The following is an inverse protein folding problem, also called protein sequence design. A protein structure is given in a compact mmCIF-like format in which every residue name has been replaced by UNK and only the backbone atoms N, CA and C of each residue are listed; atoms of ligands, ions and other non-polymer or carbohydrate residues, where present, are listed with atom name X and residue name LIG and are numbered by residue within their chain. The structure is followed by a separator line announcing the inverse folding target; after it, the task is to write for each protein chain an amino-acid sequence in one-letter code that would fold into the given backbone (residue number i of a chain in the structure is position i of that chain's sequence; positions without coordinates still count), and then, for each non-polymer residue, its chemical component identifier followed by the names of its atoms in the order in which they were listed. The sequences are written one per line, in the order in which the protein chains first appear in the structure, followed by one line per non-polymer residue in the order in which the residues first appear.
data_IF_534745165389
#
_entry.id   IF_534745165389
#
_cell.length_a   1.000
_cell.length_b   1.000
_cell.length_c   1.000
_cell.angle_alpha   90.00
_cell.angle_beta   90.00
_cell.angle_gamma   90.00
#
_symmetry.space_group_name_H-M   'P 1'
#
loop_
_entity.id
_entity.type
_entity.pdbx_description
1 polymer ?
#
# COMPACT_ATOMS: atom_id res chain seq x y z
N UNK A 1 2.46 -15.52 17.47
CA UNK A 1 1.70 -14.57 16.10
C UNK A 1 2.39 -13.20 15.72
N UNK A 2 2.93 -12.95 15.22
CA UNK A 2 4.16 -11.92 14.40
C UNK A 2 2.88 -10.61 14.84
N UNK A 3 3.13 -9.53 15.17
CA UNK A 3 2.46 -7.92 15.44
C UNK A 3 2.21 -7.04 14.34
N UNK A 4 2.60 -7.92 13.22
CA UNK A 4 2.48 -7.29 11.90
C UNK A 4 2.46 -8.07 10.69
N UNK A 5 2.23 -8.08 9.71
CA UNK A 5 1.67 -8.32 8.21
C UNK A 5 2.78 -7.75 7.38
N UNK A 6 3.27 -8.15 6.54
CA UNK A 6 4.01 -7.70 5.01
C UNK A 6 3.09 -7.59 3.72
N UNK A 7 2.83 -6.20 3.05
CA UNK A 7 2.27 -6.70 1.89
C UNK A 7 3.48 -6.04 0.88
N UNK A 8 3.81 -6.81 -0.11
CA UNK A 8 4.72 -6.75 -1.24
C UNK A 8 3.99 -5.95 -2.54
N UNK A 9 4.64 -4.98 -2.43
CA UNK A 9 4.36 -4.21 -4.40
C UNK A 9 4.61 -4.98 -5.43
N UNK A 10 3.43 -5.09 -5.91
CA UNK A 10 4.38 -5.79 -7.57
C UNK A 10 3.79 -4.04 -8.41
N UNK A 11 4.05 -3.84 -9.19
CA UNK A 11 3.75 -2.68 -10.48
C UNK A 11 3.70 -3.72 -11.64
N UNK A 12 2.43 -3.36 -12.24
CA UNK A 12 2.42 -4.57 -13.30
C UNK A 12 2.46 -3.29 -14.68
N UNK A 13 3.03 -2.07 -14.41
CA UNK A 13 3.20 -1.23 -15.95
C UNK A 13 4.15 -1.70 -16.92
N UNK A 14 4.18 -1.75 -18.24
CA UNK A 14 4.77 -2.22 -19.45
C UNK A 14 6.20 -2.01 -19.16
N UNK A 15 6.36 -1.04 -18.22
CA UNK A 15 8.55 -1.22 -18.28
C UNK A 15 8.58 -2.21 -16.87
N UNK A 16 7.68 -2.39 -15.96
CA UNK A 16 8.03 -3.34 -14.70
C UNK A 16 8.04 -4.60 -15.12
N UNK A 17 7.35 -5.36 -16.27
CA UNK A 17 7.57 -6.57 -16.54
C UNK A 17 8.10 -6.92 -18.27
N UNK A 18 8.54 -5.18 -18.45
CA UNK A 18 9.47 -5.45 -20.08
C UNK A 18 11.16 -5.32 -19.91
N UNK A 19 11.37 -4.89 -18.64
CA UNK A 19 13.02 -4.67 -18.29
C UNK A 19 13.43 -6.28 -17.78
N UNK A 20 14.04 -6.20 -18.81
CA UNK A 20 15.52 -7.15 -19.40
C UNK A 20 14.92 -8.85 -19.29
N UNK A 21 14.64 -8.77 -20.42
CA UNK A 21 14.95 -10.23 -20.94
C UNK A 21 14.79 -11.87 -20.19
N UNK A 22 14.07 -11.46 -18.84
CA UNK A 22 13.49 -12.88 -17.93
C UNK A 22 12.43 -12.97 -18.05
N UNK A 23 11.23 -12.10 -18.72
CA UNK A 23 9.87 -12.52 -18.72
C UNK A 23 8.75 -13.19 -19.90
N UNK A 24 9.90 -13.87 -21.05
CA UNK A 24 9.37 -13.47 -22.17
C UNK A 24 8.10 -14.81 -22.12
N UNK A 25 8.08 -15.58 -21.52
CA UNK A 25 7.23 -16.82 -21.75
C UNK A 25 6.15 -17.01 -20.28
N UNK A 26 5.55 -17.49 -20.36
CA UNK A 26 3.86 -17.58 -19.51
C UNK A 26 4.51 -18.90 -18.32
N UNK A 27 5.77 -19.50 -18.53
CA UNK A 27 6.50 -20.13 -17.38
C UNK A 27 7.21 -19.42 -16.44
N UNK A 28 7.59 -18.34 -16.65
CA UNK A 28 9.07 -17.35 -16.49
C UNK A 28 8.20 -16.58 -15.23
N UNK A 29 6.89 -16.17 -16.25
CA UNK A 29 5.83 -14.75 -15.70
C UNK A 29 5.19 -16.04 -14.17
N UNK A 30 4.87 -17.51 -14.14
CA UNK A 30 4.11 -17.97 -13.30
C UNK A 30 5.11 -18.10 -12.41
N UNK A 31 6.60 -19.24 -12.56
CA UNK A 31 7.49 -19.01 -11.42
C UNK A 31 8.12 -17.75 -10.58
N UNK A 32 7.93 -16.80 -11.15
CA UNK A 32 8.32 -15.21 -10.90
C UNK A 32 6.59 -15.04 -9.66
N UNK A 33 6.03 -15.20 -10.30
CA UNK A 33 4.48 -14.90 -9.67
C UNK A 33 4.80 -15.72 -7.92
N UNK A 34 4.81 -17.03 -8.38
CA UNK A 34 4.69 -17.79 -7.44
C UNK A 34 5.77 -17.75 -6.27
N UNK A 35 6.85 -17.04 -6.52
CA UNK A 35 8.11 -17.13 -5.91
C UNK A 35 7.92 -15.54 -5.12
N UNK A 36 6.85 -14.38 -5.84
CA UNK A 36 6.56 -13.24 -5.20
C UNK A 36 5.61 -13.27 -4.00
N UNK A 37 4.28 -14.37 -4.09
CA UNK A 37 3.18 -14.23 -3.70
C UNK A 37 3.71 -15.00 -2.14
N UNK A 38 4.76 -15.79 -1.95
CA UNK A 38 5.56 -16.39 -1.28
C UNK A 38 6.11 -16.07 -0.08
N UNK A 39 6.57 -14.78 -0.48
CA UNK A 39 7.56 -13.19 0.03
C UNK A 39 6.60 -12.72 1.07
N UNK A 40 5.57 -12.76 0.95
CA UNK A 40 4.79 -11.46 1.41
C UNK A 40 3.60 -12.34 1.48
N UNK A 41 2.63 -11.62 3.08
CA UNK A 41 1.42 -11.60 3.30
C UNK A 41 0.57 -11.37 2.37
N UNK A 42 0.29 -10.46 1.91
CA UNK A 42 -0.27 -9.67 1.39
C UNK A 42 0.21 -9.38 -0.14
N UNK A 43 -0.40 -9.39 -1.32
CA UNK A 43 0.25 -9.04 -2.53
C UNK A 43 -0.02 -7.75 -3.12
N UNK A 44 -0.10 -6.90 -3.30
CA UNK A 44 -0.57 -5.47 -3.82
C UNK A 44 -0.06 -4.80 -5.05
N UNK A 45 -1.09 -4.73 -6.07
CA UNK A 45 -1.03 -5.12 -7.02
C UNK A 45 -1.39 -3.85 -7.93
N UNK A 46 -0.39 -2.55 -8.56
CA UNK A 46 -1.17 -1.58 -8.83
C UNK A 46 -0.67 -1.68 -10.37
N UNK A 47 -1.28 -1.46 -11.71
CA UNK A 47 -1.36 -1.28 -13.08
C UNK A 47 -1.26 0.13 -13.38
N UNK A 48 -1.01 0.77 -13.14
CA UNK A 48 -0.53 2.74 -13.06
C UNK A 48 0.96 2.96 -11.75
N UNK A 49 1.57 3.50 -12.82
CA UNK A 49 3.27 4.05 -12.14
C UNK A 49 2.22 5.08 -11.31
N UNK A 50 3.36 4.96 -10.09
CA UNK A 50 2.93 6.48 -9.10
C UNK A 50 4.22 7.26 -8.74
N UNK A 51 5.63 6.73 -10.17
CA UNK A 51 5.78 7.97 -10.15
C UNK A 51 5.89 9.18 -10.44
N UNK A 52 6.41 10.34 -10.45
CA UNK A 52 6.00 11.36 -10.51
C UNK A 52 6.48 11.64 -12.22
N UNK A 53 5.39 12.50 -13.12
CA UNK A 53 5.37 12.73 -14.19
C UNK A 53 5.11 11.62 -15.40
N UNK A 54 4.40 11.08 -14.65
CA UNK A 54 3.69 10.02 -15.38
C UNK A 54 2.10 10.52 -15.67
N UNK A 55 1.64 10.29 -17.17
CA UNK A 55 0.23 10.22 -17.35
C UNK A 55 -0.20 9.70 -16.84
N UNK A 56 -1.70 10.36 -16.37
CA UNK A 56 -2.77 8.84 -15.92
C UNK A 56 -3.30 8.90 -17.17
N UNK A 57 -3.21 7.12 -16.41
CA UNK A 57 -4.25 6.43 -17.37
C UNK A 57 -5.58 5.79 -17.34
N UNK A 58 -6.16 6.08 -18.49
CA UNK A 58 -7.84 5.91 -18.22
C UNK A 58 -8.04 4.99 -17.83
N UNK A 59 -9.21 4.34 -16.84
CA UNK A 59 -10.14 3.09 -16.50
C UNK A 59 -9.93 2.08 -17.05
N UNK A 60 -10.16 2.44 -18.64
CA UNK A 60 -10.37 0.83 -19.55
C UNK A 60 -8.77 0.49 -19.89
N UNK A 61 -7.64 1.23 -19.70
CA UNK A 61 -6.50 0.75 -19.81
C UNK A 61 -6.14 -0.38 -18.87
N UNK A 62 -6.12 0.80 -17.30
CA UNK A 62 -5.64 0.03 -16.05
C UNK A 62 -6.77 -1.15 -16.32
N UNK A 63 -7.62 -1.89 -16.40
CA UNK A 63 -8.75 -2.83 -16.24
C UNK A 63 -8.04 -3.68 -17.22
N UNK A 64 -7.80 -3.76 -18.17
CA UNK A 64 -6.95 -4.26 -19.40
C UNK A 64 -6.03 -4.98 -18.82
N UNK A 65 -4.55 -4.00 -18.19
CA UNK A 65 -3.56 -4.42 -18.00
C UNK A 65 -3.91 -5.04 -16.92
N UNK A 66 -4.90 -5.16 -15.61
CA UNK A 66 -4.78 -5.64 -14.63
C UNK A 66 -5.67 -6.84 -15.13
N UNK A 67 -6.68 -7.36 -16.38
CA UNK A 67 -7.06 -8.33 -16.89
C UNK A 67 -6.08 -9.13 -17.40
N UNK A 68 -4.92 -8.74 -18.07
CA UNK A 68 -4.10 -9.34 -18.96
C UNK A 68 -2.89 -9.91 -18.14
N UNK A 69 -2.81 -9.07 -16.85
CA UNK A 69 -2.25 -10.02 -15.86
C UNK A 69 -2.78 -11.06 -14.68
N UNK A 70 -4.11 -11.19 -14.48
CA UNK A 70 -4.53 -11.70 -13.89
C UNK A 70 -5.32 -13.21 -14.50
N UNK A 71 -5.96 -12.96 -15.39
CA UNK A 71 -6.60 -13.75 -16.20
C UNK A 71 -5.41 -15.46 -16.36
N UNK A 72 -4.05 -15.25 -16.67
CA UNK A 72 -3.31 -15.70 -17.13
C UNK A 72 -2.71 -16.69 -15.65
N UNK A 73 -3.04 -16.14 -14.98
CA UNK A 73 -2.34 -16.04 -13.23
C UNK A 73 -3.79 -17.30 -12.48
N UNK A 74 -5.12 -16.91 -12.57
CA UNK A 74 -6.42 -17.21 -12.32
C UNK A 74 -6.80 -18.61 -12.79
N UNK A 75 -6.25 -18.52 -14.31
CA UNK A 75 -6.46 -19.79 -15.30
C UNK A 75 -5.49 -20.80 -14.54
N UNK A 76 -4.06 -20.99 -14.63
CA UNK A 76 -3.33 -21.68 -14.84
C UNK A 76 -2.26 -22.19 -13.07
N UNK A 77 -3.10 -21.80 -12.30
CA UNK A 77 -2.98 -21.74 -10.67
C UNK A 77 -4.46 -22.12 -9.87
N UNK A 78 -3.99 -23.09 -9.09
CA UNK A 78 -5.33 -23.21 -8.34
C UNK A 78 -5.23 -22.49 -7.30
N UNK A 79 -6.61 -22.05 -7.07
CA UNK A 79 -7.02 -21.05 -5.90
C UNK A 79 -6.33 -21.30 -4.89
N UNK A 80 -6.18 -20.37 -4.10
CA UNK A 80 -5.13 -19.69 -2.99
C UNK A 80 -5.79 -19.46 -1.58
N UNK A 81 -6.06 -19.76 -0.55
CA UNK A 81 -6.32 -19.07 0.98
C UNK A 81 -5.04 -17.65 0.48
N UNK A 82 -5.12 -16.49 -0.12
CA UNK A 82 -3.84 -15.61 -0.28
C UNK A 82 -5.31 -14.37 0.07
N UNK A 83 -4.06 -12.95 0.38
CA UNK A 83 -4.89 -11.60 0.29
C UNK A 83 -4.12 -10.84 -0.82
N UNK A 84 -5.07 -10.45 -1.36
CA UNK A 84 -4.62 -9.81 -2.71
C UNK A 84 -5.23 -8.10 -2.90
N UNK A 85 -4.40 -7.52 -2.71
CA UNK A 85 -4.58 -6.12 -2.47
C UNK A 85 -4.35 -5.08 -4.37
N UNK A 86 -5.14 -5.04 -4.05
CA UNK A 86 -5.38 -3.91 -5.72
C UNK A 86 -5.34 -2.24 -5.14
N UNK A 87 -3.82 -1.67 -5.76
CA UNK A 87 -3.68 -0.19 -5.81
C UNK A 87 -4.44 0.24 -6.67
N UNK A 88 -5.36 0.68 -6.73
CA UNK A 88 -6.43 1.35 -7.69
C UNK A 88 -6.86 2.60 -6.81
N UNK A 89 -7.31 3.86 -7.09
CA UNK A 89 -8.19 4.96 -6.90
C UNK A 89 -9.39 4.49 -7.76
N UNK A 90 -9.73 3.53 -7.95
CA UNK A 90 -11.35 3.73 -9.06
C UNK A 90 -11.85 2.62 -8.93
N UNK A 91 -13.21 3.01 -8.04
CA UNK A 91 -13.95 1.73 -7.39
C UNK A 91 -14.36 0.88 -8.64
N UNK A 92 -14.85 1.59 -9.80
CA UNK A 92 -15.42 0.54 -11.17
C UNK A 92 -13.82 -0.25 -11.30
N UNK A 93 -12.72 0.00 -11.30
CA UNK A 93 -11.77 -1.13 -12.44
C UNK A 93 -11.43 -1.87 -10.52
N UNK A 94 -11.69 -1.02 -9.55
CA UNK A 94 -11.88 -2.38 -8.33
C UNK A 94 -12.73 -3.58 -8.87
N UNK A 95 -13.98 -2.87 -8.27
CA UNK A 95 -15.18 -3.96 -8.36
C UNK A 95 -15.15 -4.88 -9.67
N UNK A 96 -14.76 -4.69 -10.64
CA UNK A 96 -14.49 -5.59 -12.24
C UNK A 96 -13.42 -6.32 -12.02
N UNK A 97 -12.41 -5.95 -11.43
CA UNK A 97 -11.09 -7.13 -11.32
C UNK A 97 -11.23 -8.11 -9.80
N UNK A 98 -12.18 -7.38 -8.83
CA UNK A 98 -12.91 -8.03 -7.71
C UNK A 98 -13.75 -8.97 -8.20
N UNK A 99 -14.60 -9.26 -9.20
CA UNK A 99 -15.17 -10.09 -9.96
C UNK A 99 -14.62 -11.05 -10.71
N UNK A 100 -13.95 -11.26 -11.14
CA UNK A 100 -12.87 -11.82 -12.09
C UNK A 100 -11.90 -12.61 -10.80
N UNK A 101 -11.12 -11.83 -9.83
CA UNK A 101 -10.32 -12.98 -9.05
C UNK A 101 -11.41 -13.65 -7.97
N UNK A 102 -12.80 -13.40 -7.50
CA UNK A 102 -13.66 -13.76 -6.62
C UNK A 102 -14.48 -15.31 -7.27
N UNK A 103 -14.21 -14.97 -8.53
CA UNK A 103 -15.08 -16.09 -9.66
C UNK A 103 -14.14 -17.16 -9.86
N UNK A 104 -12.81 -16.74 -10.19
CA UNK A 104 -11.66 -17.89 -10.34
C UNK A 104 -10.79 -18.29 -8.85
N UNK A 105 -10.85 -17.75 -7.96
CA UNK A 105 -10.18 -17.94 -6.41
C UNK A 105 -11.30 -17.70 -5.33
N UNK A 106 -12.36 -17.98 -5.33
CA UNK A 106 -13.29 -17.66 -4.32
C UNK A 106 -12.92 -17.77 -2.98
N UNK A 107 -11.50 -18.23 -2.59
CA UNK A 107 -10.56 -18.49 -1.32
C UNK A 107 -10.13 -16.92 -1.05
N UNK A 108 -9.83 -16.37 -1.96
CA UNK A 108 -9.22 -15.09 -2.10
C UNK A 108 -9.60 -14.16 -0.93
N UNK A 109 -8.90 -13.31 -0.37
CA UNK A 109 -9.92 -11.92 0.14
C UNK A 109 -9.07 -11.11 -0.45
N UNK A 110 -9.61 -10.07 -0.49
CA UNK A 110 -9.54 -8.64 -1.01
C UNK A 110 -9.50 -7.63 -0.52
N UNK A 111 -8.22 -6.71 -0.90
CA UNK A 111 -8.51 -5.30 -0.36
C UNK A 111 -8.26 -4.40 -1.46
N UNK A 112 -8.86 -3.34 -1.16
CA UNK A 112 -8.97 -1.91 -2.24
C UNK A 112 -8.31 -1.52 -1.59
N UNK A 113 -6.91 -1.00 -2.06
CA UNK A 113 -6.04 -0.15 -1.43
C UNK A 113 -6.16 1.26 -2.37
N UNK A 114 -6.90 1.86 -2.08
CA UNK A 114 -7.24 3.46 -2.33
C UNK A 114 -6.15 4.71 -2.06
N UNK A 115 -5.81 5.36 -2.46
CA UNK A 115 -4.60 5.89 -2.47
C UNK A 115 -5.30 7.52 -2.41
N UNK A 116 -6.37 7.87 -2.85
CA UNK A 116 -6.74 8.82 -3.04
C UNK A 116 -7.48 9.53 -1.89
N UNK A 117 -8.06 8.73 -1.08
CA UNK A 117 -8.59 9.40 0.37
C UNK A 117 -9.88 10.17 -0.56
N UNK A 118 -10.67 10.06 -1.28
CA UNK A 118 -11.80 10.58 -1.63
C UNK A 118 -12.71 9.17 -0.90
N UNK A 119 -14.17 10.67 -0.46
CA UNK A 119 -15.23 9.66 0.08
C UNK A 119 -16.21 10.40 -1.09
N UNK A 120 -16.49 9.77 -2.29
CA UNK A 120 -17.66 10.26 -2.92
C UNK A 120 -18.40 8.65 -3.28
N UNK A 121 -19.79 9.37 -4.43
CA UNK A 121 -20.41 8.93 -4.29
C UNK A 121 -20.13 7.20 -5.22
N UNK A 122 -19.37 6.87 -5.72
CA UNK A 122 -18.50 5.73 -6.46
C UNK A 122 -18.19 5.09 -5.46
N UNK A 123 -17.12 5.69 -4.36
CA UNK A 123 -16.69 4.84 -3.52
C UNK A 123 -18.27 4.05 -2.54
N UNK A 124 -18.66 5.03 -2.24
CA UNK A 124 -19.81 4.71 -1.04
C UNK A 124 -21.15 3.47 -1.74
N UNK A 125 -21.20 3.54 -3.02
CA UNK A 125 -21.72 2.51 -3.76
C UNK A 125 -21.27 1.47 -3.88
N UNK A 126 -19.93 1.43 -3.74
CA UNK A 126 -19.14 0.19 -3.68
C UNK A 126 -18.84 -0.55 -2.50
N UNK A 127 -18.89 0.53 -1.36
CA UNK A 127 -18.75 -0.07 0.26
C UNK A 127 -20.12 -0.91 0.12
N UNK A 128 -21.12 -0.23 -0.22
CA UNK A 128 -22.84 -0.78 0.05
C UNK A 128 -22.55 -2.26 -0.93
N UNK A 129 -22.34 -2.45 -1.70
CA UNK A 129 -22.32 -3.98 -2.52
C UNK A 129 -21.72 -5.05 -2.05
N UNK A 130 -22.58 -6.28 -2.56
CA UNK A 130 -22.34 -7.74 -1.42
C UNK A 130 -21.01 -8.06 -1.68
N UNK A 131 -20.19 -7.51 -2.67
CA UNK A 131 -18.71 -8.02 -2.70
C UNK A 131 -17.86 -7.82 -1.10
N UNK A 132 -17.50 -8.83 -0.94
CA UNK A 132 -16.56 -8.88 0.32
C UNK A 132 -15.11 -8.70 0.15
N UNK A 133 -14.91 -7.27 0.52
CA UNK A 133 -13.34 -6.99 0.71
C UNK A 133 -13.02 -5.92 2.10
N UNK A 134 -11.82 -5.70 1.79
CA UNK A 134 -11.32 -4.41 3.09
C UNK A 134 -11.01 -3.01 2.01
N UNK A 135 -11.30 -2.21 3.23
CA UNK A 135 -10.50 -0.96 2.13
C UNK A 135 -9.77 -0.54 3.20
N UNK A 136 -8.70 0.11 2.09
CA UNK A 136 -7.68 0.98 2.61
C UNK A 136 -7.90 2.37 2.54
N UNK A 137 -8.60 3.05 3.66
CA UNK A 137 -8.41 4.75 3.70
C UNK A 137 -7.58 5.16 3.92
N UNK A 138 -6.77 6.00 2.92
CA UNK A 138 -6.00 6.99 2.68
C UNK A 138 -5.61 8.11 2.81
N UNK A 139 -4.73 8.54 3.80
CA UNK A 139 -4.76 10.56 4.21
C UNK A 139 -3.97 10.90 2.70
N UNK A 140 -4.81 11.28 1.87
CA UNK A 140 -4.21 12.02 0.51
C UNK A 140 -4.82 13.26 0.47
N UNK A 141 -3.99 14.06 -0.10
CA UNK A 141 -4.79 15.63 0.20
C UNK A 141 -4.62 16.31 -1.26
N UNK A 142 -4.13 15.45 -1.57
CA UNK A 142 -4.07 15.56 -3.62
C UNK A 142 -5.47 15.29 -3.66
N UNK A 143 -6.22 16.61 -4.59
CA UNK A 143 -8.11 16.12 -5.02
C UNK A 143 -8.06 15.10 -6.50
N UNK A 144 -6.88 15.38 -7.12
CA UNK A 144 -6.98 14.29 -7.90
C UNK A 144 -5.70 13.37 -8.59
N UNK A 145 -5.38 12.81 -9.06
CA UNK A 145 -4.51 12.23 -9.71
C UNK A 145 -3.49 12.92 -10.86
N UNK A 146 -3.80 13.47 -11.84
CA UNK A 146 -3.52 14.52 -12.45
C UNK A 146 -2.44 15.36 -11.78
N UNK A 147 -3.00 15.80 -10.46
CA UNK A 147 -2.35 16.61 -9.86
C UNK A 147 -1.56 15.96 -8.49
N UNK A 148 -1.38 14.74 -8.54
CA UNK A 148 -0.31 13.63 -7.39
C UNK A 148 0.96 14.33 -8.22
N UNK A 149 1.58 14.61 -8.86
CA UNK A 149 2.77 15.00 -9.35
C UNK A 149 3.11 16.39 -8.57
N UNK A 150 2.44 16.92 -8.49
CA UNK A 150 2.11 18.61 -7.45
C UNK A 150 1.24 18.52 -6.23
N UNK A 151 1.70 17.43 -6.08
CA UNK A 151 0.98 16.71 -4.12
C UNK A 151 1.22 17.84 -3.14
N UNK A 152 2.53 18.21 -3.37
CA UNK A 152 2.99 18.95 -2.59
C UNK A 152 2.92 20.47 -2.28
N UNK A 153 1.62 21.57 -3.43
CA UNK A 153 1.14 22.20 -2.68
C UNK A 153 -0.04 22.33 -2.01
N UNK A 154 -0.58 21.01 -1.88
CA UNK A 154 -1.78 20.72 -0.61
C UNK A 154 -1.28 19.85 0.32
N UNK A 155 0.53 20.73 0.91
CA UNK A 155 0.50 20.24 2.87
C UNK A 155 -0.43 21.33 3.54
N UNK A 156 -0.22 20.66 4.55
CA UNK A 156 -0.70 21.24 5.55
C UNK A 156 0.18 22.23 6.17
N UNK A 157 0.32 23.32 6.70
CA UNK A 157 1.20 24.36 7.30
C UNK A 157 1.57 23.91 8.96
N UNK A 158 0.93 22.56 9.37
CA UNK A 158 1.07 22.51 10.62
C UNK A 158 2.49 21.21 10.55
N UNK A 159 2.80 21.88 12.13
CA UNK A 159 4.18 20.51 12.04
C UNK A 159 4.24 20.11 13.22
N UNK A 160 5.00 18.89 13.62
CA UNK A 160 5.45 18.69 14.87
C UNK A 160 3.86 17.34 15.58
N UNK A 161 3.46 17.57 16.52
CA UNK A 161 2.05 16.53 17.15
C UNK A 161 0.61 17.65 16.13
N UNK A 162 0.83 18.97 16.16
CA UNK A 162 -0.42 19.51 15.71
C UNK A 162 -0.61 19.02 14.67
N UNK A 163 0.65 18.70 13.03
CA UNK A 163 0.03 18.06 12.57
C UNK A 163 -0.37 16.56 12.16
N UNK A 164 0.68 15.81 13.13
CA UNK A 164 -0.31 14.10 13.17
C UNK A 164 -2.27 14.59 14.06
N UNK A 165 -2.01 15.21 15.01
CA UNK A 165 -3.48 15.57 15.41
C UNK A 165 -4.30 15.66 14.10
N UNK A 166 -4.12 16.89 13.31
CA UNK A 166 -4.72 17.07 12.03
C UNK A 166 -5.08 16.18 11.18
N UNK A 167 -4.15 15.07 11.11
CA UNK A 167 -4.15 13.84 10.66
C UNK A 167 -5.18 12.90 11.14
N UNK A 168 -5.37 12.52 12.60
CA UNK A 168 -6.29 12.11 13.01
C UNK A 168 -7.69 12.73 12.95
N UNK A 169 -8.07 14.02 13.33
CA UNK A 169 -9.41 14.82 12.65
C UNK A 169 -9.83 14.79 11.07
N UNK A 170 -9.09 14.45 10.14
CA UNK A 170 -9.21 14.20 8.76
C UNK A 170 -9.80 12.85 8.44
N UNK A 171 -8.99 11.88 9.25
CA UNK A 171 -9.51 10.34 9.63
C UNK A 171 -11.05 10.45 9.90
N UNK A 172 -10.77 10.86 11.61
CA UNK A 172 -12.41 10.50 12.15
C UNK A 172 -13.50 11.36 11.33
N UNK A 173 -13.69 12.27 10.36
CA UNK A 173 -14.43 12.95 9.41
C UNK A 173 -14.85 11.78 8.64
N UNK A 174 -14.19 11.11 8.28
CA UNK A 174 -14.05 10.33 7.29
C UNK A 174 -14.94 8.76 7.40
N UNK A 175 -14.32 8.53 8.78
CA UNK A 175 -14.50 6.95 9.01
C UNK A 175 -15.80 7.33 9.70
N UNK A 176 -16.51 8.27 10.64
CA UNK A 176 -18.00 8.59 10.55
C UNK A 176 -18.82 8.19 9.03
N UNK A 177 -18.69 9.09 8.14
CA UNK A 177 -19.34 8.68 7.01
C UNK A 177 -19.37 6.92 6.51
N UNK A 178 -18.17 6.40 6.89
CA UNK A 178 -18.11 4.71 6.16
C UNK A 178 -18.41 3.95 6.90
N UNK A 179 -18.16 4.02 8.35
CA UNK A 179 -18.02 2.80 9.26
C UNK A 179 -19.61 2.18 9.71
N UNK A 180 -20.47 3.05 8.97
CA UNK A 180 -21.33 2.84 9.23
C UNK A 180 -21.66 1.64 8.10
N UNK A 181 -21.06 1.57 7.57
CA UNK A 181 -21.45 0.68 6.30
C UNK A 181 -20.89 -0.28 6.61
N UNK A 182 -20.57 -1.17 8.08
CA UNK A 182 -19.97 -2.49 8.33
C UNK A 182 -18.73 -2.79 7.35
N UNK A 183 -18.47 -2.45 6.63
CA UNK A 183 -17.03 -2.31 5.87
C UNK A 183 -15.90 -2.61 6.86
N UNK A 184 -14.88 -3.65 6.54
CA UNK A 184 -13.25 -4.08 7.55
C UNK A 184 -12.85 -2.86 6.95
N UNK A 185 -12.10 -1.86 7.15
CA UNK A 185 -11.06 -0.70 7.20
C UNK A 185 -9.67 -0.83 7.40
N UNK A 186 -8.76 -0.27 6.95
CA UNK A 186 -7.16 -0.30 7.41
C UNK A 186 -7.09 1.12 7.20
N UNK A 187 -6.19 1.93 8.11
CA UNK A 187 -6.03 3.40 7.81
C UNK A 187 -4.69 3.34 7.25
N UNK A 188 -4.20 4.24 6.22
CA UNK A 188 -3.07 4.50 5.80
C UNK A 188 -2.63 5.68 5.96
N UNK A 189 -1.92 6.86 6.93
CA UNK A 189 -1.47 8.43 7.09
C UNK A 189 -0.83 8.25 5.81
N UNK A 190 -0.38 7.42 5.13
CA UNK A 190 0.56 8.11 3.60
C UNK A 190 1.43 8.76 4.11
N UNK A 191 2.77 7.93 4.08
CA UNK A 191 3.88 8.27 3.72
C UNK A 191 4.62 8.82 2.56
N UNK A 192 4.76 9.86 2.76
CA UNK A 192 5.80 10.90 1.53
C UNK A 192 4.29 11.62 0.37
N UNK A 193 2.98 11.49 0.59
CA UNK A 193 1.72 11.98 0.10
C UNK A 193 1.71 13.47 0.77
N UNK A 194 1.55 14.37 -0.53
CA UNK A 194 0.97 16.19 0.71
C UNK A 194 1.90 15.72 2.01
N UNK A 195 3.47 15.50 2.57
CA UNK A 195 4.15 15.76 3.00
C UNK A 195 5.34 15.87 3.25
N UNK A 196 6.03 16.84 3.35
CA UNK A 196 7.34 17.73 3.80
C UNK A 196 8.07 16.04 4.49
N UNK A 197 9.41 16.78 4.22
CA UNK A 197 10.46 15.71 5.16
C UNK A 197 10.36 15.34 6.50
N UNK A 198 10.29 16.76 6.50
CA UNK A 198 9.91 17.34 8.05
C UNK A 198 8.56 16.40 8.72
N UNK A 199 7.46 16.94 8.05
CA UNK A 199 6.07 16.31 8.07
C UNK A 199 6.66 14.76 8.21
N UNK A 200 6.68 14.03 7.16
CA UNK A 200 6.79 12.57 7.39
C UNK A 200 7.85 12.09 8.70
N UNK A 201 8.86 13.11 9.41
CA UNK A 201 9.45 12.51 9.96
C UNK A 201 9.01 13.25 11.56
N UNK A 202 7.97 13.57 12.06
CA UNK A 202 7.01 14.23 12.67
C UNK A 202 5.94 13.09 13.30
N UNK A 203 5.73 12.50 11.83
CA UNK A 203 4.66 11.68 11.47
C UNK A 203 4.95 10.19 12.51
N UNK A 204 6.18 9.76 11.92
CA UNK A 204 6.96 9.36 12.53
C UNK A 204 7.51 8.98 13.95
N UNK A 205 7.74 10.05 14.45
CA UNK A 205 8.13 10.61 15.84
C UNK A 205 6.67 10.78 16.71
N UNK A 206 6.12 10.95 15.91
CA UNK A 206 4.52 10.88 17.25
C UNK A 206 3.51 9.59 16.45
N UNK A 207 4.33 9.19 15.99
CA UNK A 207 3.38 7.73 14.99
C UNK A 207 2.50 7.14 16.78
N UNK A 208 2.55 7.52 17.81
CA UNK A 208 1.59 6.90 18.69
C UNK A 208 0.52 7.26 19.33
N UNK A 209 0.84 9.02 19.04
CA UNK A 209 -0.68 9.67 18.75
C UNK A 209 -1.65 9.43 17.72
N UNK A 210 -1.25 9.39 16.40
CA UNK A 210 -2.25 8.54 15.81
C UNK A 210 -2.21 7.20 15.51
N UNK A 211 -1.26 6.30 15.89
CA UNK A 211 -2.12 4.49 16.54
C UNK A 211 -3.25 4.48 17.41
N UNK A 212 -2.80 5.27 18.45
CA UNK A 212 -4.00 5.29 20.19
C UNK A 212 -5.18 5.92 19.53
N UNK A 213 -5.18 6.92 18.84
CA UNK A 213 -6.66 7.26 18.52
C UNK A 213 -7.29 6.44 17.38
N UNK A 214 -6.83 5.55 16.98
CA UNK A 214 -7.49 4.27 16.15
C UNK A 214 -7.20 2.98 16.82
N UNK A 215 -7.20 2.35 17.73
CA UNK A 215 -6.68 1.64 18.70
C UNK A 215 -7.17 -0.22 18.24
N UNK A 216 -8.31 0.15 17.63
CA UNK A 216 -9.17 -1.16 16.67
C UNK A 216 -8.75 -1.44 15.45
N UNK A 217 -8.19 -0.05 14.71
CA UNK A 217 -8.31 -0.44 12.91
C UNK A 217 -6.59 -0.67 12.86
N UNK A 218 -6.72 -1.59 11.78
CA UNK A 218 -5.14 -2.21 11.27
C UNK A 218 -4.57 -0.25 10.66
N UNK A 219 -2.91 -0.38 10.85
CA UNK A 219 -2.25 0.82 10.01
C UNK A 219 -1.59 0.47 8.87
N UNK A 220 -1.55 0.90 7.63
CA UNK A 220 -1.10 0.65 6.34
C UNK A 220 0.59 1.39 7.04
N UNK A 221 1.67 0.93 6.71
CA UNK A 221 3.17 1.58 6.80
C UNK A 221 3.67 1.59 5.30
N UNK A 222 3.59 2.53 4.48
CA UNK A 222 4.63 2.55 3.60
C UNK A 222 5.37 3.23 2.97
N UNK A 223 6.34 3.07 4.22
CA UNK A 223 7.84 4.03 4.54
C UNK A 223 8.94 3.45 2.96
N UNK A 224 8.86 2.34 2.72
CA UNK A 224 9.55 1.33 1.68
C UNK A 224 9.99 2.55 0.42
N UNK A 225 11.31 2.70 0.31
CA UNK A 225 12.02 3.55 -0.75
C UNK A 225 11.66 4.85 -0.65
N UNK A 226 11.12 5.58 0.27
CA UNK A 226 10.12 7.09 0.30
C UNK A 226 11.74 7.52 0.26
N UNK A 227 11.62 9.10 0.15
CA UNK A 227 13.10 10.43 0.08
C UNK A 227 13.15 10.74 1.35
N UNK A 228 12.11 10.58 1.83
CA UNK A 228 12.53 10.91 3.19
C UNK A 228 13.66 10.13 4.60
N UNK A 229 13.69 8.49 3.88
CA UNK A 229 14.32 7.94 4.83
C UNK A 229 15.30 7.82 4.17
N UNK A 230 15.76 8.20 3.49
CA UNK A 230 17.21 8.70 2.85
C UNK A 230 18.28 9.88 3.65
N UNK A 231 19.32 8.80 4.48
CA UNK A 231 20.30 9.71 5.18
C UNK A 231 21.84 9.11 5.12
N UNK A 232 22.38 10.30 4.30
CA UNK A 232 22.18 11.43 3.97
C UNK A 232 21.26 11.86 2.96
N UNK A 233 20.48 12.96 2.93
CA UNK A 233 19.71 13.19 2.05
C UNK A 233 19.49 12.85 0.66
N UNK A 234 21.17 12.83 0.31
CA UNK A 234 21.51 13.12 -1.16
C UNK A 234 22.00 11.40 -1.43
N UNK A 235 21.75 10.55 -0.89
CA UNK A 235 22.23 9.24 -0.65
C UNK A 235 21.65 8.76 -2.14
N UNK A 236 22.58 8.21 -3.29
CA UNK A 236 21.96 7.23 -4.26
C UNK A 236 21.04 6.30 -3.87
N UNK A 237 20.12 5.92 -3.67
CA UNK A 237 19.29 4.38 -3.79
C UNK A 237 19.61 3.61 -4.75
N UNK A 238 20.30 3.60 -5.94
CA UNK A 238 20.67 2.77 -6.93
C UNK A 238 21.54 1.74 -6.35
N UNK A 239 22.56 2.39 -5.61
CA UNK A 239 23.75 1.91 -4.97
C UNK A 239 23.37 0.91 -4.14
N UNK A 240 24.12 -0.57 -4.02
CA UNK A 240 24.27 -2.03 -2.93
C UNK A 240 24.19 -1.63 -1.83
N UNK A 241 24.98 -0.72 -1.23
CA UNK A 241 25.02 -0.38 -0.09
C UNK A 241 24.09 0.54 0.45
N UNK A 242 23.72 1.18 -0.42
CA UNK A 242 22.59 2.13 -0.15
C UNK A 242 21.17 1.68 0.02
N UNK A 243 20.79 0.66 -0.33
CA UNK A 243 20.06 -0.36 -0.53
C UNK A 243 20.18 -0.92 1.14
N UNK A 244 21.27 -1.67 1.52
CA UNK A 244 21.33 -2.37 2.68
C UNK A 244 20.82 -1.23 3.43
N UNK A 245 21.62 -0.02 3.77
CA UNK A 245 21.35 0.99 5.08
C UNK A 245 19.80 1.13 4.91
N UNK A 246 18.93 1.58 4.10
CA UNK A 246 17.74 1.84 3.65
C UNK A 246 16.62 0.54 4.42
N UNK A 247 17.10 -0.48 4.36
CA UNK A 247 16.82 -1.95 4.70
C UNK A 247 17.14 -2.15 6.55
N UNK A 248 18.36 -1.45 6.62
CA UNK A 248 18.65 -1.11 8.37
C UNK A 248 17.61 -0.20 8.49
N UNK A 249 17.07 0.49 8.05
CA UNK A 249 16.75 2.01 8.46
C UNK A 249 14.76 1.19 8.86
N UNK A 250 14.62 0.80 7.21
CA UNK A 250 13.17 0.11 7.83
C UNK A 250 12.53 -1.06 8.92
N UNK A 251 13.85 -1.85 8.61
CA UNK A 251 13.79 -2.85 10.36
C UNK A 251 13.74 -2.11 11.62
N UNK A 252 14.87 -1.07 11.93
CA UNK A 252 14.50 -0.17 12.69
C UNK A 252 13.45 1.17 12.83
N UNK A 253 12.77 0.92 12.23
CA UNK A 253 11.35 2.22 11.95
C UNK A 253 10.66 1.19 12.39
N UNK A 254 10.73 -0.37 11.46
CA UNK A 254 9.40 -1.50 11.97
C UNK A 254 9.33 -1.74 13.43
N UNK A 255 10.37 -1.51 13.64
CA UNK A 255 10.66 -2.01 15.05
C UNK A 255 10.10 -1.01 16.19
N UNK A 256 10.68 0.24 16.58
CA UNK A 256 10.25 1.36 16.96
C UNK A 256 8.60 1.64 16.78
N UNK A 257 8.01 1.80 15.63
CA UNK A 257 6.85 1.58 15.37
C UNK A 257 5.75 0.59 16.46
N UNK A 258 6.23 -1.05 16.54
CA UNK A 258 5.88 -1.97 17.25
C UNK A 258 5.99 -1.59 18.31
N UNK A 259 6.82 -1.65 18.74
CA UNK A 259 6.82 -0.70 20.40
C UNK A 259 6.36 0.10 20.65
N UNK A 260 5.33 1.14 19.94
CA UNK A 260 5.05 2.56 20.17
C UNK A 260 3.17 2.01 19.70
N UNK A 261 3.17 1.00 19.66
CA UNK A 261 1.35 1.22 19.00
C UNK A 261 1.15 -0.41 19.11
N UNK A 262 -0.24 -0.48 19.69
CA UNK A 262 -0.95 -2.09 19.82
C UNK A 262 -1.79 -2.49 18.57
N UNK A 263 -1.45 -1.24 17.21
CA UNK A 263 -2.42 -1.41 16.33
C UNK A 263 -1.87 -3.08 15.43
N UNK A 264 -2.72 -3.76 14.63
CA UNK A 264 -2.17 -4.71 13.48
C UNK A 264 -1.56 -3.94 12.76
N UNK A 265 -0.12 -3.80 12.52
CA UNK A 265 0.33 -3.16 11.38
C UNK A 265 0.81 -4.00 10.37
N UNK A 266 0.84 -3.50 8.74
CA UNK A 266 0.83 -3.59 7.74
C UNK A 266 1.91 -2.97 7.07
N UNK A 267 3.10 -3.48 6.68
CA UNK A 267 4.24 -3.30 6.36
C UNK A 267 4.50 -3.46 4.44
N UNK A 268 3.68 -2.16 3.86
CA UNK A 268 3.95 -1.82 2.59
C UNK A 268 5.50 -1.73 2.16
N UNK A 269 6.15 -2.88 1.30
CA UNK A 269 7.62 -2.69 1.24
C UNK A 269 7.86 -3.87 -0.17
N UNK A 270 8.86 -3.51 -0.86
CA UNK A 270 9.20 -3.89 -2.15
C UNK A 270 10.64 -5.17 -1.69
N UNK A 271 10.56 -5.32 -0.01
CA UNK A 271 11.66 -6.18 0.28
C UNK A 271 11.30 -6.93 1.75
N UNK A 272 11.23 -7.87 1.51
CA UNK A 272 10.77 -8.45 2.52
C UNK A 272 11.88 -8.96 3.48
N UNK A 273 12.86 -8.82 3.09
CA UNK A 273 14.09 -9.56 3.94
C UNK A 273 14.55 -8.71 5.16
N UNK A 274 13.86 -7.20 5.28
CA UNK A 274 14.26 -6.64 6.93
C UNK A 274 13.31 -7.06 8.24
N UNK A 275 12.12 -7.48 7.76
CA UNK A 275 10.90 -7.84 8.34
C UNK A 275 11.07 -9.44 8.51
N UNK A 276 11.28 -10.23 7.36
CA UNK A 276 11.32 -11.59 7.74
C UNK A 276 12.98 -11.56 9.12
N UNK A 277 13.62 -10.88 9.05
CA UNK A 277 14.58 -10.60 9.60
C UNK A 277 14.62 -10.24 11.43
N UNK A 278 13.59 -9.59 11.13
CA UNK A 278 12.98 -8.84 12.58
C UNK A 278 12.41 -9.85 13.17
N UNK A 279 11.55 -10.94 12.23
CA UNK A 279 10.98 -11.80 12.88
C UNK A 279 11.91 -13.14 13.13
N UNK A 280 12.47 -13.30 12.80
CA UNK A 280 13.61 -14.37 13.47
C UNK A 280 14.24 -13.76 14.57
N UNK A 281 14.38 -12.39 14.85
CA UNK A 281 15.42 -11.69 15.78
C UNK A 281 14.55 -12.06 16.93
N UNK A 282 12.87 -11.86 16.81
CA UNK A 282 12.11 -11.88 17.84
C UNK A 282 11.80 -12.97 18.34
N UNK A 283 12.44 -14.16 18.07
CA UNK A 283 12.59 -15.19 18.53
C UNK A 283 13.28 -15.71 19.40
N UNK A 284 14.48 -14.83 19.70
CA UNK A 284 16.11 -14.76 20.50
C UNK A 284 16.08 -13.99 21.79
N UNK A 285 15.22 -12.67 21.43
CA UNK A 285 14.70 -12.14 22.83
C UNK A 285 13.23 -12.04 23.56
#
# INVERSE_FOLDING_TARGET
MNKFKTMGVMNITPNSFSDGNKLKTLKNQKETFEAFINQFDIVDIGAESTAPFNDPIGASEELTRLESFFLPILFNFPDQERIISIDTYRPEVFFEIALIIKKAWPKARLIFNDISGQCDEDLILLLKSDLQFIYVLSHNLAPNRALASNHMDYISELEGKDFVNSICEWFEERLETIMCLGREIIIDPCFGFSKTRQQNHDLLKHFSVFANQFPKLPVLVGVSRKSFMRFPKDMDPKLQQSQLHLDCLQTLVAQNLLNNSRNELIFRTHNSAPFKALSDAAKIF
#
